data_IF_405238438565
#
_entry.id   IF_405238438565
#
_cell.length_a   1.000
_cell.length_b   1.000
_cell.length_c   1.000
_cell.angle_alpha   90.00
_cell.angle_beta   90.00
_cell.angle_gamma   90.00
#
_symmetry.space_group_name_H-M   'P 1'
#
loop_
_entity.id
_entity.type
_entity.pdbx_description
1 polymer ?
#
# COMPACT_ATOMS: atom_id res chain seq x y z
N UNK A 1 -27.54 -20.80 12.92
CA UNK A 1 -26.25 -20.60 12.48
C UNK A 1 -25.67 -19.73 12.16
N UNK A 2 -25.02 -18.84 12.86
CA UNK A 2 -24.16 -17.16 12.49
C UNK A 2 -23.23 -17.43 11.33
N UNK A 3 -23.44 -17.22 10.36
CA UNK A 3 -22.93 -16.50 9.48
C UNK A 3 -21.99 -15.36 9.47
N UNK A 4 -21.52 -15.11 10.60
CA UNK A 4 -20.19 -14.11 10.37
C UNK A 4 -19.46 -14.09 9.70
N UNK A 5 -19.74 -13.37 8.65
CA UNK A 5 -19.01 -12.94 7.16
C UNK A 5 -17.60 -12.34 8.07
N UNK A 6 -16.92 -13.25 7.83
CA UNK A 6 -15.68 -12.96 7.96
C UNK A 6 -15.10 -12.62 7.21
N UNK A 7 -15.56 -10.95 6.89
CA UNK A 7 -14.19 -10.42 6.10
C UNK A 7 -12.57 -9.87 6.29
N UNK A 8 -11.96 -10.92 5.68
CA UNK A 8 -10.46 -10.32 5.30
C UNK A 8 -10.30 -8.54 5.40
N UNK A 9 -9.82 -8.10 6.18
CA UNK A 9 -9.54 -6.17 6.23
C UNK A 9 -8.62 -5.82 4.53
N UNK A 10 -7.50 -7.16 4.78
CA UNK A 10 -6.40 -6.74 3.84
C UNK A 10 -6.91 -6.96 2.31
N UNK A 11 -8.07 -8.15 1.88
CA UNK A 11 -8.05 -8.05 1.05
C UNK A 11 -10.23 -7.65 0.46
N UNK A 12 -10.75 -6.87 1.65
CA UNK A 12 -11.32 -5.62 1.17
C UNK A 12 -10.64 -4.17 0.93
N UNK A 13 -9.01 -4.15 1.46
CA UNK A 13 -8.88 -2.87 0.71
C UNK A 13 -8.23 -2.83 -0.30
N UNK A 14 -7.87 -4.47 -0.48
CA UNK A 14 -7.15 -5.04 -1.97
C UNK A 14 -7.90 -4.69 -3.10
N UNK A 15 -9.45 -5.33 -3.07
CA UNK A 15 -10.40 -4.79 -3.36
C UNK A 15 -10.74 -4.03 -4.28
N UNK A 16 -10.63 -2.58 -3.02
CA UNK A 16 -10.63 -1.12 -3.82
C UNK A 16 -9.90 -0.83 -5.13
N UNK A 17 -8.56 -1.57 -5.16
CA UNK A 17 -7.83 -1.17 -6.67
C UNK A 17 -7.87 -2.57 -7.26
N UNK A 18 -9.20 -3.02 -7.59
CA UNK A 18 -9.18 -3.98 -8.44
C UNK A 18 -9.12 -3.33 -9.98
N UNK A 19 -8.12 -4.18 -10.62
CA UNK A 19 -7.70 -3.41 -11.94
C UNK A 19 -7.20 -4.84 -13.05
N UNK A 20 -8.33 -4.82 -14.25
CA UNK A 20 -7.71 -5.97 -14.91
C UNK A 20 -6.41 -5.34 -15.96
N UNK A 21 -5.98 -4.44 -16.09
CA UNK A 21 -4.62 -4.15 -17.25
C UNK A 21 -3.81 -3.68 -16.02
N UNK A 22 -2.93 -4.44 -15.87
CA UNK A 22 -1.89 -4.07 -14.90
C UNK A 22 -0.58 -4.95 -15.81
N UNK A 23 0.61 -3.66 -15.08
CA UNK A 23 1.75 -4.23 -15.87
C UNK A 23 3.05 -4.56 -15.16
N UNK A 24 4.11 -5.82 -15.36
CA UNK A 24 4.71 -6.75 -14.51
C UNK A 24 5.97 -5.87 -13.52
N UNK A 25 6.07 -6.26 -12.63
CA UNK A 25 6.98 -5.76 -11.18
C UNK A 25 8.40 -5.73 -11.70
N UNK A 26 8.83 -4.87 -12.30
CA UNK A 26 10.43 -5.04 -13.48
C UNK A 26 10.79 -3.73 -12.82
N UNK A 27 12.40 -4.17 -12.42
CA UNK A 27 13.39 -3.39 -11.36
C UNK A 27 13.85 -2.72 -11.99
N UNK A 28 14.28 -1.48 -11.43
CA UNK A 28 14.76 0.06 -12.05
C UNK A 28 13.55 1.25 -12.52
N UNK A 29 12.18 0.38 -12.40
CA UNK A 29 10.88 1.47 -12.58
C UNK A 29 10.95 1.87 -11.33
N UNK A 30 10.44 3.98 -11.14
CA UNK A 30 9.99 4.29 -9.78
C UNK A 30 8.87 3.58 -10.01
N UNK A 31 8.26 2.89 -8.46
CA UNK A 31 6.93 2.48 -7.75
C UNK A 31 6.37 3.74 -7.04
N UNK A 32 5.39 3.84 -6.61
CA UNK A 32 4.73 4.26 -5.41
C UNK A 32 3.97 2.96 -4.91
N UNK A 33 4.01 2.23 -3.35
CA UNK A 33 3.33 0.97 -3.36
C UNK A 33 2.49 1.79 -2.16
N UNK A 34 1.67 0.54 -1.75
CA UNK A 34 0.80 0.72 -0.41
C UNK A 34 0.81 -0.07 0.39
N UNK A 35 1.71 -0.51 1.63
CA UNK A 35 1.41 -1.57 2.13
C UNK A 35 0.43 -1.49 3.79
N UNK A 36 0.10 -2.96 4.06
CA UNK A 36 -0.54 -2.53 5.05
C UNK A 36 0.27 -3.21 6.36
N UNK A 37 0.04 -2.76 7.66
CA UNK A 37 0.66 -3.69 9.28
C UNK A 37 -0.63 -3.75 9.59
N UNK A 38 -0.49 -5.51 9.38
CA UNK A 38 -2.29 -6.20 10.03
C UNK A 38 -2.11 -6.24 10.91
N UNK A 39 -1.59 -5.68 11.79
CA UNK A 39 -2.11 -5.48 13.97
C UNK A 39 -2.83 -4.00 13.81
N UNK A 40 -2.34 -3.14 13.61
CA UNK A 40 -3.00 -1.49 13.39
C UNK A 40 -3.53 -1.13 12.10
N UNK A 41 -3.71 -2.04 11.22
CA UNK A 41 -4.03 -1.27 9.77
C UNK A 41 -3.52 -0.27 9.68
N UNK A 42 -2.47 0.26 9.92
CA UNK A 42 -1.78 1.40 9.10
C UNK A 42 -1.25 1.12 7.87
N UNK A 43 -1.40 1.88 7.39
CA UNK A 43 -1.07 2.39 5.44
C UNK A 43 0.69 2.94 5.53
N UNK A 44 1.39 2.40 4.42
CA UNK A 44 2.74 2.68 4.51
C UNK A 44 2.63 3.14 2.86
N UNK A 45 2.83 4.79 2.63
CA UNK A 45 3.08 5.28 1.58
C UNK A 45 4.30 5.56 1.19
N UNK A 46 4.87 4.69 0.21
CA UNK A 46 6.12 4.86 -0.04
C UNK A 46 6.91 4.05 -1.74
N UNK A 47 7.81 4.55 -2.01
CA UNK A 47 8.61 4.84 -3.52
C UNK A 47 10.01 3.69 -3.53
N UNK A 48 9.77 3.02 -4.30
CA UNK A 48 11.03 1.79 -4.53
C UNK A 48 10.73 2.12 -6.02
N UNK A 49 12.55 1.61 -6.47
CA UNK A 49 12.98 1.16 -7.98
C UNK A 49 13.01 -0.65 -7.98
N UNK A 50 13.37 -1.19 -6.67
CA UNK A 50 13.49 -2.23 -6.69
C UNK A 50 12.03 -3.55 -6.49
N UNK A 51 12.30 -4.73 -6.75
CA UNK A 51 10.77 -5.21 -6.75
C UNK A 51 9.93 -5.41 -5.88
N UNK A 52 9.06 -4.99 -5.71
CA UNK A 52 8.14 -4.91 -4.53
C UNK A 52 7.78 -6.03 -3.51
N UNK A 53 8.50 -7.17 -3.58
CA UNK A 53 8.73 -8.31 -2.59
C UNK A 53 9.66 -8.17 -1.92
N UNK A 54 10.96 -7.61 -2.30
CA UNK A 54 12.06 -7.31 -1.83
C UNK A 54 12.12 -5.89 -0.93
N UNK A 55 11.31 -5.08 -1.57
CA UNK A 55 11.22 -4.22 -0.43
C UNK A 55 10.16 -4.54 0.53
N UNK A 56 8.92 -5.10 0.02
CA UNK A 56 8.12 -5.42 1.28
C UNK A 56 9.23 -6.20 2.75
N UNK A 57 9.85 -7.14 1.96
CA UNK A 57 10.58 -8.11 3.13
C UNK A 57 11.77 -7.03 4.04
N UNK A 58 12.43 -6.32 3.32
CA UNK A 58 13.02 -4.98 4.53
C UNK A 58 12.67 -3.91 5.29
N UNK A 59 10.99 -4.04 4.49
CA UNK A 59 9.82 -3.11 5.27
C UNK A 59 9.73 -4.02 6.65
N UNK A 60 9.33 -5.30 6.86
CA UNK A 60 9.38 -6.41 7.62
C UNK A 60 10.39 -6.85 8.45
N UNK A 61 12.10 -6.76 8.00
CA UNK A 61 13.22 -7.15 8.85
C UNK A 61 13.27 -5.99 10.18
N UNK A 62 13.29 -4.75 10.07
CA UNK A 62 13.70 -4.04 11.26
C UNK A 62 12.26 -3.67 12.23
N UNK A 63 11.46 -4.66 12.31
CA UNK A 63 10.30 -4.65 12.76
C UNK A 63 10.62 -5.68 14.13
N UNK A 64 11.71 -5.86 14.32
CA UNK A 64 12.06 -7.32 15.16
C UNK A 64 11.98 -7.40 16.78
N UNK A 65 10.83 -6.66 16.89
CA UNK A 65 10.24 -6.62 18.40
C UNK A 65 8.95 -6.88 18.33
N UNK A 66 7.98 -7.83 17.22
CA UNK A 66 6.42 -8.05 17.11
C UNK A 66 7.37 -9.54 16.55
N UNK A 67 6.01 -10.24 17.32
CA UNK A 67 5.73 -11.74 16.54
C UNK A 67 4.98 -11.60 15.45
N UNK A 68 5.74 -11.54 14.19
CA UNK A 68 5.17 -11.80 12.75
C UNK A 68 5.01 -10.31 12.56
N UNK A 69 4.74 -8.96 12.16
CA UNK A 69 4.00 -8.05 12.09
C UNK A 69 3.84 -8.26 10.05
N UNK A 70 2.30 -8.72 10.20
CA UNK A 70 1.64 -9.22 8.41
C UNK A 70 1.97 -8.13 7.84
N UNK A 71 3.36 -7.17 7.05
CA UNK A 71 3.54 -6.15 6.37
C UNK A 71 2.77 -6.99 4.71
N UNK A 72 1.84 -7.07 4.30
CA UNK A 72 1.02 -7.11 3.07
C UNK A 72 1.02 -5.72 1.90
N UNK A 73 1.61 -6.11 0.88
CA UNK A 73 1.11 -5.18 -0.09
C UNK A 73 -0.20 -5.18 -0.37
N UNK A 74 -0.88 -3.37 -0.85
CA UNK A 74 -2.09 -3.71 -1.07
C UNK A 74 -2.22 -3.54 -2.91
N UNK A 75 -1.44 -2.39 -3.06
CA UNK A 75 -1.30 -2.14 -4.24
C UNK A 75 -0.06 -1.32 -4.66
N UNK A 76 0.57 -1.38 -5.87
CA UNK A 76 1.78 -0.64 -6.70
C UNK A 76 1.47 0.29 -7.92
N UNK A 77 1.42 1.30 -8.02
CA UNK A 77 1.91 1.89 -9.51
C UNK A 77 3.13 2.28 -9.77
N UNK A 78 3.07 2.75 -11.36
CA UNK A 78 4.36 3.05 -11.64
C UNK A 78 3.99 4.50 -11.46
N UNK A 79 4.25 5.18 -11.13
CA UNK A 79 4.51 6.86 -10.34
C UNK A 79 5.69 7.31 -10.26
N UNK A 80 5.98 8.92 -10.66
CA UNK A 80 7.06 9.38 -10.14
C UNK A 80 7.58 9.75 -8.70
N UNK A 81 8.09 10.19 -8.36
CA UNK A 81 8.30 10.48 -6.92
C UNK A 81 7.88 11.83 -6.27
N UNK A 82 7.18 13.12 -7.42
CA UNK A 82 6.48 13.89 -6.68
C UNK A 82 5.13 13.24 -6.11
N UNK A 83 4.49 12.15 -7.00
CA UNK A 83 3.13 11.97 -6.72
C UNK A 83 3.47 11.13 -5.04
N UNK A 84 4.63 10.59 -4.43
CA UNK A 84 4.84 10.14 -2.89
C UNK A 84 4.29 11.43 -2.38
N UNK A 85 5.16 12.37 -2.89
CA UNK A 85 5.32 13.42 -1.93
C UNK A 85 3.68 14.38 -2.07
N UNK A 86 3.04 14.07 -3.41
CA UNK A 86 1.78 15.09 -3.01
C UNK A 86 1.22 14.19 -2.12
N UNK A 87 0.93 13.22 -1.98
CA UNK A 87 0.41 11.79 -0.81
C UNK A 87 0.51 11.88 0.09
N UNK A 88 1.46 12.47 0.30
CA UNK A 88 2.27 12.91 2.08
C UNK A 88 1.91 14.04 2.70
N UNK A 89 1.44 14.86 1.28
CA UNK A 89 1.40 16.52 2.14
C UNK A 89 -0.58 16.10 1.92
N UNK A 90 -1.34 15.50 0.82
CA UNK A 90 -2.67 15.13 1.46
C UNK A 90 -3.01 14.56 2.64
N UNK A 91 -2.29 13.64 2.71
CA UNK A 91 -2.87 12.78 4.63
C UNK A 91 -1.57 13.16 5.30
N UNK A 92 -0.72 14.59 5.53
CA UNK A 92 -0.01 15.01 6.28
C UNK A 92 -0.91 14.53 7.48
N UNK A 93 -2.09 15.22 7.94
CA UNK A 93 -2.99 14.81 9.24
C UNK A 93 -3.26 13.16 9.93
N UNK A 94 -3.20 12.70 9.04
CA UNK A 94 -3.28 11.13 9.03
C UNK A 94 -2.43 10.56 9.65
N UNK A 95 -0.86 11.09 9.12
CA UNK A 95 0.56 10.81 9.38
C UNK A 95 0.53 10.01 10.94
N UNK A 96 0.99 9.01 11.31
CA UNK A 96 1.56 8.13 12.54
C UNK A 96 2.91 8.28 12.97
N UNK A 97 3.55 7.49 12.09
CA UNK A 97 5.31 7.68 12.25
C UNK A 97 6.44 7.38 10.54
N UNK A 98 6.87 8.45 10.35
CA UNK A 98 7.52 8.19 9.47
C UNK A 98 6.65 8.41 8.16
N UNK A 99 6.64 7.14 7.25
CA UNK A 99 5.39 6.92 6.22
C UNK A 99 4.07 5.93 6.19
N UNK A 100 4.23 5.99 7.57
CA UNK A 100 2.66 4.98 7.96
C UNK A 100 1.90 6.38 8.34
N UNK A 101 0.57 5.93 7.96
CA UNK A 101 -0.59 6.81 7.75
C UNK A 101 -1.67 6.04 8.13
N UNK A 102 -2.47 6.39 9.37
CA UNK A 102 -4.18 5.78 9.81
C UNK A 102 -5.05 6.62 8.34
N UNK A 103 -5.05 5.61 7.36
CA UNK A 103 -5.76 5.49 5.76
C UNK A 103 -6.77 4.44 6.18
N UNK A 104 -8.10 5.22 6.06
CA UNK A 104 -9.61 4.53 5.59
C UNK A 104 -10.24 4.15 4.42
N UNK A 105 -10.91 3.49 4.23
CA UNK A 105 -11.43 2.93 3.17
C UNK A 105 -11.75 3.98 1.94
N UNK A 106 -12.55 5.03 2.33
CA UNK A 106 -12.76 6.68 1.56
C UNK A 106 -11.24 7.22 1.24
N UNK A 107 -10.65 7.74 2.00
CA UNK A 107 -8.71 7.53 1.68
C UNK A 107 -8.33 6.71 0.73
N UNK A 108 -8.51 5.75 0.70
CA UNK A 108 -7.95 4.69 -0.39
C UNK A 108 -8.75 4.93 -1.70
N UNK A 109 -9.88 4.68 -1.62
CA UNK A 109 -10.77 4.99 -2.51
C UNK A 109 -10.49 6.56 -3.39
N UNK A 110 -10.09 7.93 -2.29
CA UNK A 110 -9.04 8.92 -3.19
C UNK A 110 -8.40 8.53 -4.00
N UNK A 111 -7.23 7.59 -3.21
CA UNK A 111 -5.74 7.73 -3.56
C UNK A 111 -6.31 6.64 -5.14
N UNK A 112 -7.26 5.86 -5.30
CA UNK A 112 -7.58 4.83 -6.01
C UNK A 112 -7.33 6.25 -7.16
N UNK A 113 -8.04 6.86 -6.88
CA UNK A 113 -9.04 7.77 -8.06
C UNK A 113 -7.79 8.98 -8.67
N UNK A 114 -6.63 9.14 -7.57
CA UNK A 114 -5.68 10.26 -7.93
C UNK A 114 -4.75 9.23 -8.97
N UNK A 115 -4.83 7.59 -8.62
CA UNK A 115 -3.89 6.90 -9.12
C UNK A 115 -4.39 6.39 -10.49
N UNK A 116 -5.92 6.65 -11.16
CA UNK A 116 -5.99 6.71 -12.68
C UNK A 116 -5.69 6.30 -13.50
N UNK A 117 -4.67 8.02 -13.47
CA UNK A 117 -3.55 8.32 -14.70
C UNK A 117 -2.29 7.36 -14.59
N UNK A 118 -1.87 6.40 -14.34
CA UNK A 118 -1.14 5.65 -13.52
C UNK A 118 -1.37 4.08 -13.61
N UNK A 119 -0.35 3.74 -14.73
CA UNK A 119 -0.28 2.27 -14.47
C UNK A 119 -0.23 1.39 -13.66
N UNK A 120 -1.34 -0.04 -12.98
CA UNK A 120 -0.87 -0.07 -11.67
C UNK A 120 -0.03 -1.43 -12.16
N UNK A 121 0.76 -2.11 -11.00
CA UNK A 121 1.37 -2.83 -11.12
C UNK A 121 0.68 -4.31 -10.56
N UNK A 122 1.54 -5.47 -11.09
CA UNK A 122 1.09 -7.01 -10.61
C UNK A 122 2.01 -7.10 -9.27
N UNK A 123 0.72 -7.47 -8.07
CA UNK A 123 1.40 -7.63 -6.82
C UNK A 123 1.28 -9.22 -6.31
#
# INVERSE_FOLDING_TARGET
MDYLLKINPIEFYRSIFEKENKIEDNEGISKLYLMIEGEKGYIKIGQTKNKLEVRRKGVAEPTLKAKDPKICILTAWKAPKEVEKKLHSNYKSKRKRGEWFDLKAIDLQEINEIMLSYEMINI
#
